data_IF_657111633019
#
_entry.id   IF_657111633019
#
_cell.length_a   1.000
_cell.length_b   1.000
_cell.length_c   1.000
_cell.angle_alpha   90.00
_cell.angle_beta   90.00
_cell.angle_gamma   90.00
#
_symmetry.space_group_name_H-M   'P 1'
#
loop_
_entity.id
_entity.type
_entity.pdbx_description
1 polymer ?
#
# COMPACT_ATOMS: atom_id res chain seq x y z
N UNK A 1 -13.07 -24.23 11.84
CA UNK A 1 -12.61 -22.79 12.07
C UNK A 1 -12.36 -22.15 10.06
N UNK A 2 -12.95 -20.93 10.50
CA UNK A 2 -12.56 -20.05 9.12
C UNK A 2 -11.18 -19.16 9.34
N UNK A 3 -10.22 -19.21 8.44
CA UNK A 3 -9.42 -18.65 8.52
C UNK A 3 -9.38 -17.57 7.18
N UNK A 4 -10.73 -17.26 6.68
CA UNK A 4 -10.69 -16.57 5.50
C UNK A 4 -10.54 -15.14 6.10
N UNK A 5 -10.28 -14.70 5.34
CA UNK A 5 -10.30 -12.99 5.80
C UNK A 5 -11.34 -12.61 4.61
N UNK A 6 -12.33 -11.57 5.52
CA UNK A 6 -13.36 -10.85 3.97
C UNK A 6 -12.54 -9.38 4.30
N UNK A 7 -13.37 -9.28 2.91
CA UNK A 7 -12.73 -7.96 2.29
C UNK A 7 -14.07 -6.57 1.98
N UNK A 8 -13.80 -5.90 2.28
CA UNK A 8 -14.85 -5.03 1.81
C UNK A 8 -14.20 -3.64 1.13
N UNK A 9 -14.23 -2.98 -0.36
CA UNK A 9 -13.00 -2.61 -0.49
C UNK A 9 -14.43 -0.99 -0.34
N UNK A 10 -13.12 0.24 -0.35
CA UNK A 10 -13.88 1.01 0.38
C UNK A 10 -13.68 2.67 -0.33
N UNK A 11 -12.71 2.14 -0.75
CA UNK A 11 -11.69 3.54 -2.01
C UNK A 11 -11.24 2.85 -2.73
N UNK A 12 -11.28 3.71 -4.11
CA UNK A 12 -10.35 3.57 -5.22
C UNK A 12 -9.48 4.37 -5.75
N UNK A 13 -8.63 4.36 -5.91
CA UNK A 13 -7.85 6.26 -6.77
C UNK A 13 -6.97 5.68 -7.69
N UNK A 14 -7.12 6.25 -8.71
CA UNK A 14 -5.97 6.14 -9.79
C UNK A 14 -4.49 6.88 -9.58
N UNK A 15 -3.63 6.20 -9.86
CA UNK A 15 -2.57 6.90 -9.73
C UNK A 15 -1.58 6.95 -10.96
N UNK A 16 -1.83 8.07 -11.50
CA UNK A 16 -0.84 8.52 -12.61
C UNK A 16 0.06 10.04 -12.36
N UNK A 17 -0.32 10.57 -11.84
CA UNK A 17 0.95 12.07 -11.17
C UNK A 17 0.85 12.28 -9.75
N UNK A 18 1.62 13.25 -9.56
CA UNK A 18 2.11 13.50 -7.96
C UNK A 18 0.77 13.53 -7.20
N UNK A 19 -0.22 14.89 -7.91
CA UNK A 19 -1.40 15.23 -7.16
C UNK A 19 -2.48 13.62 -6.92
N UNK A 20 -2.02 12.90 -7.51
CA UNK A 20 -2.94 11.18 -7.10
C UNK A 20 -2.33 10.76 -5.73
N UNK A 21 -0.96 10.90 -5.68
CA UNK A 21 -0.38 10.45 -4.20
C UNK A 21 -1.29 11.35 -3.52
N UNK A 22 -1.55 12.80 -3.52
CA UNK A 22 -1.58 13.51 -2.09
C UNK A 22 -3.10 12.81 -1.95
N UNK A 23 -4.37 12.82 -3.24
CA UNK A 23 -5.43 12.20 -2.98
C UNK A 23 -5.42 10.82 -2.28
N UNK A 24 -4.45 10.11 -2.51
CA UNK A 24 -4.15 8.89 -2.20
C UNK A 24 -4.33 8.52 -0.48
N UNK A 25 -3.05 9.29 -0.13
CA UNK A 25 -2.66 9.78 0.84
C UNK A 25 -4.01 10.34 2.02
N UNK A 26 -5.25 11.73 1.64
CA UNK A 26 -5.98 12.05 2.17
C UNK A 26 -7.26 10.79 2.18
N UNK A 27 -7.30 10.09 1.32
CA UNK A 27 -8.50 9.22 1.39
C UNK A 27 -8.04 8.08 2.07
N UNK A 28 -7.09 7.49 1.85
CA UNK A 28 -6.93 6.12 2.68
C UNK A 28 -6.41 6.56 4.47
N UNK A 29 -6.10 7.64 4.65
CA UNK A 29 -6.28 8.63 6.21
C UNK A 29 -7.57 8.82 6.85
N UNK A 30 -8.62 9.08 5.72
CA UNK A 30 -9.88 9.51 6.55
C UNK A 30 -10.80 8.26 6.36
N UNK A 31 -10.36 7.27 5.38
CA UNK A 31 -10.90 5.77 5.76
C UNK A 31 -10.78 5.56 7.31
N UNK A 32 -9.26 5.73 7.55
CA UNK A 32 -8.79 4.92 8.77
C UNK A 32 -9.20 5.48 9.98
N UNK A 33 -9.26 6.75 9.73
CA UNK A 33 -9.82 7.86 10.47
C UNK A 33 -11.42 7.26 11.25
N UNK A 34 -12.16 7.01 10.47
CA UNK A 34 -13.33 6.88 10.48
C UNK A 34 -13.66 5.24 11.25
N UNK A 35 -12.56 4.76 10.52
CA UNK A 35 -12.21 3.00 11.47
C UNK A 35 -12.00 3.00 12.59
N UNK A 36 -11.61 4.50 13.21
CA UNK A 36 -11.04 4.55 14.98
C UNK A 36 -9.38 4.66 15.21
N UNK A 37 -8.74 3.94 13.87
CA UNK A 37 -7.33 3.78 14.24
C UNK A 37 -6.72 5.24 15.15
N UNK A 38 -5.56 5.16 15.54
CA UNK A 38 -4.90 6.20 16.48
C UNK A 38 -4.24 6.74 15.81
N UNK A 39 -4.23 8.24 16.20
CA UNK A 39 -2.94 8.75 15.34
C UNK A 39 -2.03 8.54 14.71
N UNK A 40 -1.39 7.82 15.53
CA UNK A 40 0.36 6.92 15.79
C UNK A 40 0.07 6.37 14.49
N UNK A 41 -0.50 5.19 14.05
CA UNK A 41 -1.10 4.56 13.09
C UNK A 41 -1.55 5.69 11.86
N UNK A 42 -2.51 6.49 12.41
CA UNK A 42 -2.68 7.58 10.85
C UNK A 42 -1.59 7.52 10.26
N UNK A 43 -0.52 8.14 11.11
CA UNK A 43 0.71 8.57 10.73
C UNK A 43 1.50 7.75 9.93
N UNK A 44 2.21 6.62 10.40
CA UNK A 44 2.66 5.45 9.76
C UNK A 44 1.50 4.90 8.29
N UNK A 45 0.32 4.95 8.36
CA UNK A 45 -0.22 4.62 7.03
C UNK A 45 -0.33 5.64 6.16
N UNK A 46 -0.19 7.08 6.20
CA UNK A 46 -0.20 7.80 5.14
C UNK A 46 1.27 7.86 4.91
N UNK A 47 2.38 7.71 5.57
CA UNK A 47 3.64 7.56 4.93
C UNK A 47 3.86 6.77 4.30
N UNK A 48 3.03 5.29 4.40
CA UNK A 48 3.28 4.11 3.56
C UNK A 48 2.46 4.45 2.31
N UNK A 49 1.25 4.83 2.51
CA UNK A 49 0.50 4.85 1.30
C UNK A 49 1.57 6.42 0.41
N UNK A 50 2.42 7.07 0.73
CA UNK A 50 2.64 7.82 0.02
C UNK A 50 3.80 7.47 -0.92
N UNK A 51 4.81 6.85 -0.11
CA UNK A 51 5.57 6.30 -0.36
C UNK A 51 5.33 5.33 -1.56
N UNK A 52 4.31 4.18 -0.90
CA UNK A 52 4.10 3.17 -2.56
C UNK A 52 3.49 3.81 -3.78
N UNK A 53 2.65 4.78 -3.58
CA UNK A 53 2.14 5.39 -4.73
C UNK A 53 2.92 6.62 -5.58
N UNK A 54 4.12 7.11 -4.54
CA UNK A 54 5.27 7.88 -5.63
C UNK A 54 6.30 6.96 -6.19
N UNK A 55 6.32 5.41 -5.53
CA UNK A 55 6.92 4.71 -6.52
C UNK A 55 6.33 4.29 -7.81
N UNK A 56 4.93 4.34 -7.99
CA UNK A 56 4.09 4.11 -9.36
C UNK A 56 4.56 5.27 -9.92
N UNK A 57 4.41 6.61 -9.76
CA UNK A 57 4.45 7.74 -10.26
C UNK A 57 5.82 7.64 -10.82
N UNK A 58 6.90 7.30 -9.79
CA UNK A 58 8.36 7.45 -10.15
C UNK A 58 8.88 6.52 -11.24
N UNK A 59 8.64 5.46 -11.15
CA UNK A 59 9.47 3.89 -11.87
C UNK A 59 7.73 3.41 -12.27
N UNK A 60 7.23 3.28 -12.36
CA UNK A 60 6.79 2.06 -13.13
C UNK A 60 6.10 2.59 -14.46
N UNK A 61 5.91 3.73 -14.91
CA UNK A 61 6.23 3.86 -16.53
C UNK A 61 5.24 4.11 -16.97
N UNK A 62 4.00 3.58 -16.52
CA UNK A 62 2.63 3.92 -16.54
C UNK A 62 1.55 3.89 -15.30
N UNK A 63 0.45 4.37 -15.33
CA UNK A 63 -0.17 4.74 -14.23
C UNK A 63 -0.89 3.23 -13.39
N UNK A 64 -0.79 3.56 -12.08
CA UNK A 64 -1.38 2.28 -11.63
C UNK A 64 -2.45 3.02 -10.69
N UNK A 65 -3.12 2.15 -9.55
CA UNK A 65 -3.96 2.34 -8.84
C UNK A 65 -3.72 1.85 -7.58
N UNK A 66 -4.41 2.27 -6.45
CA UNK A 66 -4.66 1.74 -4.85
C UNK A 66 -5.82 1.67 -4.87
N UNK A 67 -6.34 0.37 -4.11
CA UNK A 67 -7.24 0.07 -3.43
C UNK A 67 -7.14 0.00 -1.86
N UNK A 68 -8.12 0.38 -1.22
CA UNK A 68 -8.52 0.89 0.31
C UNK A 68 -9.87 -0.02 0.47
N UNK A 69 -9.47 -0.91 1.23
CA UNK A 69 -10.72 -1.53 1.69
C UNK A 69 -10.48 -2.25 3.25
N UNK A 70 -11.37 -2.60 4.14
CA UNK A 70 -11.74 -2.87 5.27
C UNK A 70 -11.29 -4.78 5.49
N UNK A 71 -10.83 -5.01 6.22
CA UNK A 71 -10.54 -6.66 6.44
C UNK A 71 -11.00 -6.81 7.57
N UNK A 72 -11.45 -8.10 7.58
CA UNK A 72 -12.18 -8.19 9.21
C UNK A 72 -11.47 -10.20 9.21
N UNK A 73 -10.77 -10.29 10.90
CA UNK A 73 -10.67 -11.96 10.87
C UNK A 73 -10.37 -12.19 12.03
N UNK A 74 -11.28 -12.75 12.19
CA UNK A 74 -11.40 -13.65 13.81
C UNK A 74 -11.72 -12.65 14.63
N UNK A 75 -12.89 -11.77 14.04
CA UNK A 75 -13.30 -10.76 15.09
C UNK A 75 -12.78 -9.25 15.03
N UNK A 76 -11.31 -9.62 14.49
CA UNK A 76 -10.30 -8.20 14.06
C UNK A 76 -10.65 -7.42 13.34
N UNK A 77 -10.70 -6.49 13.10
CA UNK A 77 -11.23 -4.93 11.73
C UNK A 77 -9.58 -4.69 11.74
N UNK A 78 -9.06 -4.80 10.23
CA UNK A 78 -7.71 -4.12 10.01
C UNK A 78 -8.15 -2.79 8.61
N UNK A 79 -7.24 -2.94 8.05
CA UNK A 79 -6.91 -1.92 7.00
C UNK A 79 -6.23 -2.55 5.98
N UNK A 80 -6.49 -2.51 4.44
CA UNK A 80 -5.81 -3.52 3.52
C UNK A 80 -5.64 -2.56 2.17
N UNK A 81 -4.59 -2.51 2.15
CA UNK A 81 -3.84 -1.41 0.95
C UNK A 81 -3.72 -1.86 -0.18
N UNK A 82 -3.89 -2.24 -1.22
CA UNK A 82 -3.37 -2.84 -2.72
C UNK A 82 -2.87 -1.78 -3.38
N UNK A 83 -1.26 -1.20 -3.76
CA UNK A 83 -1.05 -0.25 -5.03
C UNK A 83 -0.15 -1.13 -5.88
N UNK A 84 -1.20 -0.97 -6.87
CA UNK A 84 -0.65 -2.10 -8.08
C UNK A 84 -0.18 -1.17 -9.62
N UNK A 85 0.70 -1.75 -10.39
CA UNK A 85 1.04 -1.03 -11.54
C UNK A 85 1.35 -2.45 -12.74
N UNK A 86 0.78 -2.24 -14.05
CA UNK A 86 1.09 -2.87 -15.07
C UNK A 86 2.83 -2.59 -15.61
N UNK A 87 3.76 -1.62 -15.10
CA UNK A 87 4.90 -1.21 -15.17
C UNK A 87 5.83 -2.37 -15.73
N UNK A 88 6.95 -1.56 -15.81
CA UNK A 88 8.11 -2.60 -15.86
C UNK A 88 8.41 -3.72 -14.66
N UNK A 89 8.39 -3.47 -13.51
CA UNK A 89 8.10 -3.99 -12.94
C UNK A 89 9.43 -4.34 -11.85
N UNK A 90 9.84 -4.45 -11.02
CA UNK A 90 11.16 -4.52 -10.09
C UNK A 90 12.27 -6.09 -10.52
N UNK A 91 13.09 -6.70 -10.78
CA UNK A 91 13.61 -7.59 -10.39
C UNK A 91 14.41 -7.67 -8.98
N UNK A 92 13.90 -9.39 -8.50
CA UNK A 92 14.06 -8.87 -7.08
C UNK A 92 13.93 -8.55 -6.22
N UNK A 93 12.76 -8.21 -5.91
CA UNK A 93 11.82 -6.95 -4.97
C UNK A 93 12.27 -7.19 -3.72
N UNK A 94 12.76 -8.46 -3.25
CA UNK A 94 12.94 -8.89 -1.55
C UNK A 94 14.34 -7.80 -2.23
N UNK A 95 15.98 -7.84 -2.56
CA UNK A 95 16.80 -6.73 -2.58
C UNK A 95 16.29 -5.77 -2.39
N UNK A 96 15.46 -5.26 -2.94
CA UNK A 96 15.15 -3.79 -2.63
C UNK A 96 14.43 -3.66 -1.00
N UNK A 97 13.82 -4.56 -0.40
CA UNK A 97 13.06 -4.43 0.85
C UNK A 97 14.65 -4.06 1.77
N UNK A 98 15.71 -4.81 1.36
CA UNK A 98 17.01 -4.75 2.17
C UNK A 98 18.02 -4.05 2.09
N UNK A 99 18.43 -3.70 0.68
CA UNK A 99 19.66 -3.09 0.04
C UNK A 99 19.04 -1.63 0.35
N UNK A 100 17.65 -0.79 0.44
CA UNK A 100 17.37 0.15 0.08
C UNK A 100 17.32 0.77 -1.73
N UNK A 101 17.79 0.18 -2.11
CA UNK A 101 18.43 0.57 -3.83
C UNK A 101 16.87 1.45 -4.36
N UNK A 102 15.64 1.48 -3.99
CA UNK A 102 14.36 2.18 -4.69
C UNK A 102 14.34 3.74 -3.14
N UNK A 103 15.47 4.08 -3.06
CA UNK A 103 15.80 4.69 -2.14
C UNK A 103 15.15 3.85 -0.28
N UNK A 104 14.33 4.97 0.50
CA UNK A 104 13.83 4.74 1.62
C UNK A 104 12.41 4.13 1.49
N UNK A 105 11.77 4.20 -0.09
CA UNK A 105 10.51 3.53 0.04
C UNK A 105 10.36 2.66 0.67
N UNK A 106 10.86 1.38 -0.10
CA UNK A 106 10.22 -0.15 0.19
C UNK A 106 10.84 -0.29 1.39
N UNK A 107 12.49 -0.11 2.13
CA UNK A 107 12.61 -0.99 3.30
C UNK A 107 12.23 0.22 4.57
N UNK A 108 11.55 1.50 4.14
CA UNK A 108 11.21 2.16 5.04
C UNK A 108 9.70 2.32 5.22
N UNK A 109 9.00 1.70 4.21
CA UNK A 109 7.73 1.43 4.42
C UNK A 109 7.45 -0.18 5.03
N UNK A 110 7.96 -1.15 4.75
CA UNK A 110 7.97 -2.17 5.67
C UNK A 110 8.03 -2.15 7.50
N UNK A 111 8.91 -1.20 7.84
CA UNK A 111 9.18 -1.13 8.99
C UNK A 111 7.41 -0.23 9.30
N UNK A 112 7.13 0.45 8.57
CA UNK A 112 5.54 0.71 9.22
C UNK A 112 4.11 0.52 9.13
N UNK A 113 4.24 -1.12 8.74
CA UNK A 113 3.03 -1.84 8.31
C UNK A 113 2.94 -3.03 9.24
N UNK A 114 1.78 -3.43 9.40
CA UNK A 114 1.58 -4.92 10.38
C UNK A 114 2.01 -5.81 9.32
N UNK A 115 1.77 -5.69 8.20
CA UNK A 115 2.06 -7.19 6.88
C UNK A 115 2.37 -6.37 5.70
N UNK A 116 3.47 -6.36 5.33
CA UNK A 116 3.76 -6.10 4.19
C UNK A 116 4.04 -7.23 2.75
N UNK A 117 3.50 -7.17 2.19
CA UNK A 117 4.07 -8.07 0.82
C UNK A 117 4.05 -7.35 -0.85
N UNK A 118 5.13 -8.20 -1.32
CA UNK A 118 5.42 -7.12 -2.71
C UNK A 118 5.24 -8.70 -3.30
N UNK A 119 4.37 -8.17 -4.66
CA UNK A 119 4.77 -9.30 -5.96
C UNK A 119 5.33 -8.55 -7.04
N UNK A 120 6.22 -8.85 -7.62
CA UNK A 120 6.12 -7.98 -8.58
C UNK A 120 7.19 -9.07 -9.57
N UNK A 121 7.16 -9.21 -11.48
CA UNK A 121 7.60 -9.90 -12.63
C UNK A 121 8.09 -8.43 -13.41
N UNK A 122 9.31 -8.80 -13.90
CA UNK A 122 9.69 -7.81 -14.98
C UNK A 122 8.77 -7.67 -16.15
N UNK A 123 8.09 -6.79 -16.62
CA UNK A 123 7.28 -6.43 -17.88
C UNK A 123 6.13 -6.75 -17.14
N UNK A 124 5.60 -7.47 -16.43
CA UNK A 124 4.47 -7.41 -15.72
C UNK A 124 3.74 -6.77 -15.13
N UNK A 125 4.58 -5.94 -14.13
CA UNK A 125 4.27 -4.74 -13.20
C UNK A 125 4.67 -5.47 -11.51
N UNK A 126 3.57 -4.87 -10.87
CA UNK A 126 4.12 -4.96 -9.23
C UNK A 126 2.72 -4.62 -8.28
N UNK A 127 2.52 -5.55 -7.72
CA UNK A 127 1.63 -5.44 -6.58
C UNK A 127 1.90 -4.96 -5.36
N UNK A 128 2.05 -4.40 -4.55
CA UNK A 128 2.06 -4.37 -2.84
C UNK A 128 0.96 -4.08 -2.07
N UNK A 129 1.14 -5.48 -1.01
CA UNK A 129 -0.11 -5.38 -0.26
C UNK A 129 0.56 -4.59 0.90
N UNK A 130 0.00 -3.84 1.95
CA UNK A 130 0.01 -3.61 3.46
C UNK A 130 -1.25 -3.80 4.21
N UNK A 131 -1.01 -3.96 5.06
CA UNK A 131 -1.91 -4.36 6.16
C UNK A 131 -1.98 -3.09 7.28
N UNK A 132 -2.88 -3.01 8.28
CA UNK A 132 -2.83 -2.62 9.65
C UNK A 132 -3.93 -3.02 10.26
N UNK A 133 -3.86 -3.40 11.69
CA UNK A 133 -4.64 -3.71 12.27
C UNK A 133 -4.65 -2.96 13.34
N UNK A 134 -6.02 -3.10 13.74
CA UNK A 134 -6.43 -2.24 14.94
C UNK A 134 -6.11 -2.71 16.39
#
# INVERSE_FOLDING_TARGET
MNDTIAWIELARVPIAKMEDVLLARFVGRNEATKMGFAPAVLTRLATAISEMTRNVVQHAGCPGDIQIGQITHEGKAGLRIIVSDKGKGIEQPERFLTDGKLGAGLPGTRKLVDQFQIESTPGAGTIVTMEFWK
#
